data_IF_413455811320
#
_entry.id   IF_413455811320
#
_cell.length_a   1.000
_cell.length_b   1.000
_cell.length_c   1.000
_cell.angle_alpha   90.00
_cell.angle_beta   90.00
_cell.angle_gamma   90.00
#
_symmetry.space_group_name_H-M   'P 1'
#
loop_
_entity.id
_entity.type
_entity.pdbx_description
1 polymer ?
#
# COMPACT_ATOMS: atom_id res chain seq x y z
N UNK A 1 -33.89 -18.63 -7.98
CA UNK A 1 -33.59 -17.36 -7.30
C UNK A 1 -32.15 -18.34 -6.49
N UNK A 2 -30.89 -16.85 -6.75
CA UNK A 2 -30.01 -17.29 -6.12
C UNK A 2 -29.32 -16.44 -4.47
N UNK A 3 -29.66 -17.41 -3.58
CA UNK A 3 -29.47 -16.46 -2.02
C UNK A 3 -28.55 -15.78 -1.79
N UNK A 4 -28.83 -14.80 -1.13
CA UNK A 4 -27.70 -14.12 -1.11
C UNK A 4 -27.34 -14.65 0.63
N UNK A 5 -26.04 -14.72 0.34
CA UNK A 5 -25.82 -15.91 1.77
C UNK A 5 -25.50 -14.40 2.35
N UNK A 6 -26.14 -14.43 3.88
CA UNK A 6 -25.70 -13.79 4.88
C UNK A 6 -24.25 -13.45 4.64
N UNK A 7 -24.40 -11.76 4.89
CA UNK A 7 -22.83 -11.45 5.49
C UNK A 7 -22.56 -11.25 6.49
N UNK A 8 -21.27 -12.23 6.87
CA UNK A 8 -20.79 -12.68 8.44
C UNK A 8 -20.05 -11.37 9.03
N UNK A 9 -20.67 -10.71 10.06
CA UNK A 9 -20.14 -9.27 10.35
C UNK A 9 -18.59 -9.37 10.81
N UNK A 10 -18.21 -10.02 11.09
CA UNK A 10 -17.01 -10.73 11.88
C UNK A 10 -15.75 -11.38 10.62
N UNK A 11 -16.25 -10.74 8.87
CA UNK A 11 -15.76 -11.29 7.63
C UNK A 11 -14.33 -10.52 7.78
N UNK A 12 -13.37 -10.83 7.61
CA UNK A 12 -12.26 -9.86 5.85
C UNK A 12 -13.20 -9.38 5.37
N UNK A 13 -13.70 -9.79 4.44
CA UNK A 13 -14.92 -8.34 3.32
C UNK A 13 -15.34 -7.54 4.01
N UNK A 14 -16.69 -8.25 5.14
CA UNK A 14 -17.39 -7.02 6.16
C UNK A 14 -16.08 -5.48 6.57
N UNK A 15 -15.10 -6.30 6.76
CA UNK A 15 -14.32 -5.28 7.49
C UNK A 15 -13.22 -4.30 6.30
N UNK A 16 -13.37 -4.69 5.12
CA UNK A 16 -12.51 -4.11 4.32
C UNK A 16 -13.04 -3.09 3.38
N UNK A 17 -14.67 -3.74 3.35
CA UNK A 17 -15.83 -3.12 2.45
C UNK A 17 -16.25 -1.84 3.72
N UNK A 18 -16.05 -2.62 4.79
CA UNK A 18 -16.83 -1.06 5.20
C UNK A 18 -16.06 0.64 5.21
N UNK A 19 -16.82 1.32 5.05
CA UNK A 19 -16.46 2.91 4.84
C UNK A 19 -16.15 3.71 6.08
N UNK A 20 -16.74 3.23 7.30
CA UNK A 20 -15.79 3.55 8.28
C UNK A 20 -14.82 3.33 9.00
N UNK A 21 -14.26 2.08 8.37
CA UNK A 21 -12.86 1.40 9.10
C UNK A 21 -11.82 1.90 8.16
N UNK A 22 -11.39 3.10 7.94
CA UNK A 22 -10.21 3.53 7.45
C UNK A 22 -9.08 2.06 6.99
N UNK A 23 -8.38 1.80 5.77
CA UNK A 23 -7.52 1.09 5.63
C UNK A 23 -6.36 2.15 5.07
N UNK A 24 -5.52 1.43 5.90
CA UNK A 24 -4.42 2.21 5.41
C UNK A 24 -2.73 0.91 4.23
N UNK A 25 -2.82 1.46 3.46
CA UNK A 25 -2.38 0.79 2.33
C UNK A 25 -0.83 1.50 1.96
N UNK A 26 0.00 0.90 1.88
CA UNK A 26 1.25 1.24 0.91
C UNK A 26 0.84 0.99 -0.87
N UNK A 27 0.33 1.75 -1.67
CA UNK A 27 0.05 1.67 -3.40
C UNK A 27 -0.77 0.82 -3.72
N UNK A 28 -2.03 0.59 -2.70
CA UNK A 28 -3.52 -0.32 -2.87
C UNK A 28 -3.80 -0.74 -4.34
N UNK A 29 -2.69 -0.50 -5.24
CA UNK A 29 -3.71 -0.75 -6.65
C UNK A 29 -3.53 -2.00 -6.98
N UNK A 30 -2.82 -2.71 -6.92
CA UNK A 30 -2.39 -4.21 -7.37
C UNK A 30 -3.27 -5.41 -5.77
N UNK A 31 -3.20 -4.55 -4.81
CA UNK A 31 -3.75 -5.54 -3.77
C UNK A 31 -5.55 -5.28 -4.17
N UNK A 32 -5.83 -4.29 -4.49
CA UNK A 32 -7.34 -4.00 -5.05
C UNK A 32 -7.61 -4.87 -6.31
N UNK A 33 -7.37 -5.18 -7.17
CA UNK A 33 -7.10 -5.95 -8.37
C UNK A 33 -7.29 -6.91 -7.76
N UNK A 34 -6.23 -7.81 -6.89
CA UNK A 34 -6.04 -9.11 -6.34
C UNK A 34 -7.77 -9.41 -5.54
N UNK A 35 -7.77 -8.47 -4.42
CA UNK A 35 -8.85 -8.68 -3.58
C UNK A 35 -9.93 -8.42 -4.66
N UNK A 36 -10.45 -7.85 -5.76
CA UNK A 36 -11.71 -7.68 -6.52
C UNK A 36 -11.84 -9.20 -7.63
N UNK A 37 -10.64 -9.48 -8.19
CA UNK A 37 -10.93 -10.75 -9.03
C UNK A 37 -10.55 -11.66 -8.07
N UNK A 38 -10.00 -12.20 -7.20
CA UNK A 38 -10.00 -13.36 -6.65
C UNK A 38 -11.33 -13.72 -5.64
N UNK A 39 -11.32 -12.75 -4.66
CA UNK A 39 -12.51 -12.52 -3.58
C UNK A 39 -13.86 -12.09 -3.56
N UNK A 40 -14.12 -10.96 -4.78
CA UNK A 40 -15.10 -10.11 -4.96
C UNK A 40 -14.81 -9.38 -3.57
N UNK A 41 -13.68 -8.91 -2.89
CA UNK A 41 -13.65 -7.73 -2.25
C UNK A 41 -13.64 -6.32 -3.25
N UNK A 42 -14.21 -5.81 -2.53
CA UNK A 42 -13.86 -3.90 -2.70
C UNK A 42 -13.46 -2.99 -1.85
N UNK A 43 -12.37 -3.24 -1.67
CA UNK A 43 -11.91 -1.74 -0.66
C UNK A 43 -12.43 -0.70 -0.85
N UNK A 44 -13.08 -0.19 0.75
CA UNK A 44 -13.56 1.10 0.24
C UNK A 44 -12.60 1.79 1.55
N UNK A 45 -12.76 3.21 2.17
CA UNK A 45 -12.57 4.07 2.56
C UNK A 45 -10.28 3.95 2.53
N UNK A 46 -10.03 3.82 1.81
CA UNK A 46 -8.32 3.47 1.67
C UNK A 46 -7.93 4.49 1.62
N UNK A 47 -6.86 4.97 2.53
CA UNK A 47 -5.82 5.69 2.79
C UNK A 47 -4.44 4.98 2.06
N UNK A 48 -3.85 5.97 0.72
CA UNK A 48 -2.50 6.00 -0.03
C UNK A 48 -1.42 6.32 1.08
N UNK A 49 -0.84 5.36 1.53
CA UNK A 49 0.67 6.00 2.11
C UNK A 49 1.58 6.87 1.54
N UNK A 50 1.41 6.35 0.00
CA UNK A 50 2.56 7.07 -1.05
C UNK A 50 2.05 8.16 -1.55
N UNK A 51 0.89 8.17 -1.51
CA UNK A 51 0.22 9.44 -2.13
C UNK A 51 -0.05 10.39 -1.11
N UNK A 52 -0.12 10.07 -0.29
CA UNK A 52 0.54 10.81 0.79
C UNK A 52 1.47 11.76 1.26
N UNK A 53 2.78 11.15 0.84
CA UNK A 53 4.36 11.14 0.76
C UNK A 53 4.82 11.98 -0.36
N UNK A 54 3.79 11.87 -1.64
CA UNK A 54 3.90 12.66 -2.52
C UNK A 54 3.23 14.03 -2.50
N UNK A 55 2.17 13.93 -1.31
CA UNK A 55 1.71 15.42 -1.14
C UNK A 55 2.71 16.12 -0.64
N UNK A 56 3.25 15.30 0.51
CA UNK A 56 4.21 16.13 1.60
C UNK A 56 4.99 16.99 0.69
N UNK A 57 5.73 16.28 -0.13
CA UNK A 57 6.86 16.63 -1.07
C UNK A 57 6.48 17.58 -2.52
N UNK A 58 5.24 17.24 -2.42
CA UNK A 58 4.59 19.00 -3.17
C UNK A 58 4.42 20.27 -2.43
N UNK A 59 3.60 19.85 -1.14
CA UNK A 59 3.74 20.96 -0.46
C UNK A 59 4.60 21.67 -0.01
N UNK A 60 5.75 21.01 -0.06
CA UNK A 60 6.81 21.92 -0.03
C UNK A 60 7.75 22.31 -1.02
N UNK A 61 6.67 22.61 -2.08
CA UNK A 61 7.28 23.01 -3.71
C UNK A 61 7.89 22.40 -3.98
N UNK A 62 7.98 20.73 -4.17
CA UNK A 62 9.02 20.48 -5.12
C UNK A 62 8.28 19.94 -6.00
N UNK A 63 8.68 19.95 -7.18
CA UNK A 63 8.74 19.05 -8.66
C UNK A 63 8.88 18.05 -8.90
N UNK A 64 7.61 17.05 -8.24
CA UNK A 64 7.61 15.92 -8.09
C UNK A 64 7.16 15.20 -9.41
N UNK A 65 8.30 13.99 -9.80
CA UNK A 65 7.93 13.53 -11.31
C UNK A 65 7.48 11.80 -10.99
N UNK A 66 7.87 11.40 -9.96
CA UNK A 66 7.87 9.84 -9.57
C UNK A 66 7.37 9.63 -8.20
N UNK A 67 6.80 8.72 -8.00
CA UNK A 67 6.32 8.00 -6.21
C UNK A 67 7.29 7.35 -5.79
N UNK A 68 7.61 7.30 -4.33
CA UNK A 68 8.58 7.68 -3.58
C UNK A 68 8.08 5.83 -3.26
N UNK A 69 9.41 4.85 -3.44
CA UNK A 69 9.21 3.08 -2.77
C UNK A 69 8.88 3.54 -1.43
N UNK A 70 8.42 2.27 -1.25
CA UNK A 70 8.31 1.96 0.46
C UNK A 70 9.71 1.95 0.73
N UNK A 71 10.78 1.68 0.99
CA UNK A 71 12.10 1.27 1.36
C UNK A 71 12.60 3.33 1.12
N UNK A 72 12.14 3.95 0.49
CA UNK A 72 12.58 5.55 0.55
C UNK A 72 11.78 6.02 0.98
N UNK A 73 10.54 5.96 1.39
CA UNK A 73 9.54 6.74 2.28
C UNK A 73 10.03 6.58 3.63
N UNK A 74 10.42 4.60 3.85
CA UNK A 74 11.19 4.97 5.49
C UNK A 74 11.89 4.83 6.04
N UNK A 75 12.97 5.49 4.68
CA UNK A 75 14.25 5.74 5.11
C UNK A 75 14.27 7.68 5.55
N UNK A 76 12.66 8.39 5.20
CA UNK A 76 13.02 9.28 5.21
C UNK A 76 11.79 9.94 5.82
N UNK A 77 11.00 8.96 6.38
CA UNK A 77 9.78 9.14 7.50
C UNK A 77 9.80 8.45 8.91
N UNK A 78 10.26 7.23 8.81
CA UNK A 78 10.02 6.35 9.95
C UNK A 78 10.24 6.79 11.11
N UNK A 79 11.49 7.31 11.69
CA UNK A 79 12.04 7.94 12.63
C UNK A 79 12.73 6.79 13.28
N UNK A 80 13.14 6.06 12.38
CA UNK A 80 13.82 4.91 12.90
C UNK A 80 15.09 5.01 13.31
N UNK A 81 15.62 4.03 14.46
CA UNK A 81 16.99 4.12 14.55
C UNK A 81 18.01 3.61 13.35
N UNK A 82 19.09 4.72 12.77
CA UNK A 82 19.86 4.04 11.74
C UNK A 82 20.21 2.17 11.22
N UNK A 83 20.20 1.88 12.73
CA UNK A 83 20.59 0.60 12.79
C UNK A 83 19.52 -0.17 12.75
N UNK A 84 18.78 0.17 13.01
CA UNK A 84 17.47 -0.64 12.45
C UNK A 84 16.72 -0.59 11.17
N UNK A 85 16.99 0.66 10.61
CA UNK A 85 16.93 0.77 9.06
C UNK A 85 17.66 0.04 8.47
N UNK A 86 18.93 0.15 8.96
CA UNK A 86 19.89 -0.70 7.73
C UNK A 86 19.54 -2.38 8.58
N UNK A 87 19.21 -2.83 9.26
CA UNK A 87 18.89 -4.10 9.80
C UNK A 87 17.46 -4.84 8.90
N UNK A 88 16.40 -3.53 8.20
CA UNK A 88 15.10 -3.65 8.03
C UNK A 88 15.34 -3.83 6.15
N UNK A 89 16.42 -3.12 5.21
CA UNK A 89 16.92 -2.88 4.82
C UNK A 89 17.31 -4.73 4.17
N UNK A 90 18.24 -5.13 5.17
CA UNK A 90 19.03 -6.60 4.84
C UNK A 90 18.22 -7.55 4.86
N UNK A 91 16.93 -7.26 5.78
CA UNK A 91 15.98 -8.65 5.89
C UNK A 91 14.95 -8.82 4.56
N UNK A 92 14.79 -7.16 4.32
CA UNK A 92 13.72 -7.07 3.00
C UNK A 92 14.48 -7.81 2.01
N UNK A 93 15.69 -6.99 1.65
CA UNK A 93 16.48 -7.89 0.47
C UNK A 93 16.57 -9.18 0.45
N UNK A 94 16.50 -9.87 1.44
CA UNK A 94 17.09 -11.32 1.78
C UNK A 94 15.67 -12.18 1.06
N UNK A 95 14.51 -11.46 1.73
CA UNK A 95 13.03 -11.87 1.68
C UNK A 95 13.18 -11.84 -0.01
N UNK A 96 12.81 -10.14 -0.71
CA UNK A 96 13.31 -10.17 -1.89
C UNK A 96 13.66 -11.20 -3.01
N UNK A 97 15.62 -11.49 -2.70
CA UNK A 97 15.90 -12.15 -2.95
C UNK A 97 15.30 -13.56 -3.57
N UNK A 98 14.27 -14.22 -2.64
CA UNK A 98 13.64 -15.50 -2.34
C UNK A 98 12.43 -15.63 -2.99
N UNK A 99 11.56 -14.63 -3.00
CA UNK A 99 10.79 -14.23 -4.34
C UNK A 99 11.04 -14.47 -5.28
N UNK A 100 12.07 -13.92 -6.14
CA UNK A 100 12.48 -13.54 -7.55
C UNK A 100 13.47 -14.61 -7.58
N UNK A 101 13.85 -15.44 -6.68
CA UNK A 101 14.54 -16.77 -7.42
C UNK A 101 13.84 -17.70 -7.75
N UNK A 102 12.80 -17.63 -7.52
CA UNK A 102 11.20 -18.33 -7.20
C UNK A 102 10.24 -18.18 -8.23
N UNK A 103 10.56 -17.04 -8.88
CA UNK A 103 9.13 -16.40 -9.77
C UNK A 103 7.70 -16.38 -8.87
N UNK A 104 8.05 -15.70 -7.75
CA UNK A 104 6.85 -15.94 -6.30
C UNK A 104 6.35 -17.29 -6.10
N UNK A 105 6.60 -17.76 -6.58
CA UNK A 105 6.18 -19.40 -6.19
C UNK A 105 6.59 -19.96 -4.47
N UNK A 106 7.40 -19.29 -3.92
CA UNK A 106 8.08 -19.31 -2.60
C UNK A 106 6.59 -19.15 -2.07
N UNK A 107 5.85 -18.14 -2.41
CA UNK A 107 4.43 -18.06 -1.43
C UNK A 107 3.91 -19.42 -1.11
N UNK A 108 3.42 -20.19 -2.30
CA UNK A 108 2.83 -21.29 -2.04
C UNK A 108 3.33 -22.51 -1.16
N UNK A 109 4.73 -22.34 -0.47
CA UNK A 109 5.47 -23.53 0.21
C UNK A 109 5.16 -23.07 1.89
N UNK A 110 5.24 -23.89 2.35
CA UNK A 110 5.22 -24.36 3.75
C UNK A 110 5.71 -25.13 4.59
N UNK A 111 5.83 -24.36 5.68
CA UNK A 111 5.97 -23.38 6.32
C UNK A 111 6.77 -22.37 5.46
N UNK A 112 6.32 -21.09 6.03
CA UNK A 112 7.11 -19.67 4.98
C UNK A 112 8.03 -20.28 5.78
N UNK A 113 9.60 -19.82 5.05
CA UNK A 113 10.84 -19.11 5.28
C UNK A 113 10.51 -17.85 6.29
N UNK A 114 11.73 -17.71 7.46
CA UNK A 114 11.45 -16.89 8.41
C UNK A 114 11.75 -15.51 7.73
N UNK A 115 12.92 -15.26 6.71
CA UNK A 115 12.66 -14.14 5.94
C UNK A 115 11.46 -14.06 4.93
N UNK A 116 10.58 -14.66 4.53
CA UNK A 116 9.23 -13.76 3.97
C UNK A 116 8.19 -13.39 4.82
N UNK A 117 8.27 -14.48 6.43
CA UNK A 117 7.44 -13.38 7.05
C UNK A 117 8.08 -12.18 7.99
N UNK A 118 9.22 -11.89 7.60
CA UNK A 118 9.73 -10.85 8.25
C UNK A 118 9.73 -9.89 7.12
N UNK A 119 9.46 -10.26 5.43
CA UNK A 119 9.22 -9.10 4.40
C UNK A 119 8.09 -8.74 4.51
N UNK A 120 7.17 -9.81 4.73
CA UNK A 120 5.37 -9.47 5.01
C UNK A 120 4.70 -8.66 5.84
N UNK A 121 5.21 -8.84 6.92
CA UNK A 121 5.57 -8.09 8.41
C UNK A 121 5.77 -6.80 8.51
N UNK A 122 6.94 -6.43 7.75
CA UNK A 122 7.40 -5.09 7.06
C UNK A 122 6.82 -4.37 6.16
N UNK A 123 6.02 -4.75 5.54
CA UNK A 123 5.28 -3.97 4.54
C UNK A 123 4.15 -3.37 5.28
N UNK A 124 3.81 -3.47 6.30
CA UNK A 124 2.77 -3.53 7.10
C UNK A 124 2.98 -2.38 8.54
N UNK A 125 4.24 -2.84 9.23
CA UNK A 125 4.61 -3.09 10.73
C UNK A 125 4.84 -1.19 10.89
N UNK A 126 5.24 -0.71 9.92
CA UNK A 126 5.31 0.74 10.12
C UNK A 126 4.52 2.04 9.35
N UNK A 127 3.23 1.27 8.64
CA UNK A 127 2.68 2.26 8.45
C UNK A 127 1.69 3.60 8.81
N UNK A 128 1.84 3.13 10.08
CA UNK A 128 0.87 3.67 11.27
C UNK A 128 1.59 4.91 11.01
N UNK A 129 2.87 4.83 11.64
CA UNK A 129 3.57 5.89 12.55
C UNK A 129 3.89 6.61 10.87
N UNK A 130 4.31 5.86 10.07
CA UNK A 130 4.69 6.76 8.93
C UNK A 130 3.62 7.80 8.54
N UNK A 131 2.59 7.26 8.07
CA UNK A 131 1.47 7.96 8.02
C UNK A 131 1.18 9.22 9.19
N UNK A 132 1.06 8.65 10.32
CA UNK A 132 1.00 10.11 11.15
C UNK A 132 1.92 11.16 10.60
N UNK A 133 3.41 10.91 11.14
CA UNK A 133 4.24 11.72 10.91
C UNK A 133 3.84 12.64 9.62
N UNK A 134 3.37 12.01 8.37
CA UNK A 134 3.34 12.57 7.28
C UNK A 134 1.81 13.78 7.06
N UNK A 135 0.81 12.80 7.41
CA UNK A 135 -0.35 13.47 7.52
C UNK A 135 -0.83 14.41 8.47
N UNK A 136 0.40 14.70 9.58
CA UNK A 136 0.21 15.93 10.69
C UNK A 136 0.68 16.84 9.84
N UNK A 137 1.52 16.90 8.62
CA UNK A 137 1.92 18.20 8.48
C UNK A 137 1.64 18.37 6.80
N UNK A 138 0.35 17.85 6.52
CA UNK A 138 -0.17 18.17 5.52
C UNK A 138 -1.52 19.31 6.17
N UNK A 139 -1.73 20.06 4.96
CA UNK A 139 -2.92 20.91 5.16
C UNK A 139 -3.74 20.04 4.54
N UNK A 140 -4.99 21.06 4.91
CA UNK A 140 -6.37 20.67 4.70
C UNK A 140 -7.10 20.02 3.51
N UNK A 141 -6.93 20.91 2.42
CA UNK A 141 -6.42 20.92 1.09
C UNK A 141 -5.58 19.51 0.38
N UNK A 142 -4.70 19.50 1.19
CA UNK A 142 -3.75 18.46 0.89
C UNK A 142 -4.24 16.99 1.23
N UNK A 143 -4.89 16.82 2.13
CA UNK A 143 -5.38 16.19 2.52
C UNK A 143 -6.66 15.74 2.21
N UNK A 144 -7.45 16.44 1.60
CA UNK A 144 -8.78 16.18 0.56
C UNK A 144 -8.44 15.61 -0.84
N UNK A 145 -6.95 16.08 -1.20
CA UNK A 145 -6.79 15.51 -2.62
C UNK A 145 -5.95 14.06 -2.76
N UNK A 146 -5.58 14.04 -1.13
CA UNK A 146 -4.89 12.14 -0.58
C UNK A 146 -5.73 11.72 -0.92
N UNK A 147 -7.06 11.85 -0.02
CA UNK A 147 -8.20 11.10 0.29
C UNK A 147 -8.56 10.80 -1.16
N UNK A 148 -8.58 11.51 -2.32
CA UNK A 148 -9.62 11.13 -3.50
C UNK A 148 -8.77 10.43 -4.04
N UNK A 149 -7.11 10.77 -4.41
CA UNK A 149 -6.24 9.81 -4.97
C UNK A 149 -6.63 8.23 -4.61
N UNK A 150 -6.17 8.87 -3.34
CA UNK A 150 -6.37 7.55 -2.59
C UNK A 150 -7.29 5.84 -2.92
N UNK A 151 -8.62 6.77 -3.11
CA UNK A 151 -10.20 6.36 -3.68
C UNK A 151 -9.84 5.88 -5.34
N UNK A 152 -9.55 6.91 -5.70
CA UNK A 152 -8.97 6.35 -7.37
C UNK A 152 -8.51 4.96 -7.28
N UNK A 153 -7.16 4.87 -6.94
CA UNK A 153 -6.41 3.72 -6.82
C UNK A 153 -6.73 2.93 -6.28
N UNK A 154 -7.42 2.62 -5.40
CA UNK A 154 -8.48 1.37 -5.20
C UNK A 154 -9.62 1.18 -5.79
N UNK A 155 -9.81 1.95 -6.64
CA UNK A 155 -10.92 1.15 -7.75
C UNK A 155 -9.90 1.19 -9.24
N UNK A 156 -9.06 1.43 -9.15
CA UNK A 156 -7.99 1.84 -10.37
C UNK A 156 -7.99 0.01 -11.50
N UNK A 157 -7.95 -0.66 -11.02
CA UNK A 157 -8.52 -1.96 -11.63
C UNK A 157 -9.73 -2.20 -12.53
N UNK A 158 -10.55 -1.15 -12.30
CA UNK A 158 -12.12 -1.22 -12.89
C UNK A 158 -11.56 -0.44 -14.05
N UNK A 159 -10.58 0.28 -14.70
CA UNK A 159 -10.42 1.08 -15.86
C UNK A 159 -9.87 0.43 -16.69
N UNK A 160 -9.93 0.83 -18.40
CA UNK A 160 -9.21 0.17 -19.09
C UNK A 160 -7.59 0.64 -19.33
N UNK A 161 -7.27 1.30 -18.51
CA UNK A 161 -5.50 1.97 -18.63
C UNK A 161 -4.93 1.39 -17.30
N UNK A 162 -5.32 0.40 -16.59
CA UNK A 162 -5.22 0.21 -15.41
C UNK A 162 -4.14 -1.50 -15.72
N UNK A 163 -2.77 -1.47 -16.07
CA UNK A 163 -1.74 -2.29 -16.32
C UNK A 163 -1.00 -3.00 -14.97
N UNK A 164 -0.67 -3.28 -14.03
CA UNK A 164 0.07 -3.16 -13.24
C UNK A 164 1.93 -3.59 -13.61
N UNK A 165 2.03 -4.07 -14.99
CA UNK A 165 3.15 -4.43 -15.95
C UNK A 165 3.70 -2.66 -16.33
N UNK A 166 2.77 -2.26 -16.69
CA UNK A 166 3.67 -0.62 -16.79
C UNK A 166 3.96 0.45 -16.09
N UNK A 167 5.50 0.61 -16.82
CA UNK A 167 6.17 1.69 -15.88
C UNK A 167 5.67 2.89 -15.73
N UNK A 168 4.82 3.26 -16.58
CA UNK A 168 3.54 4.63 -16.03
C UNK A 168 3.34 4.86 -14.46
N UNK A 169 2.42 3.63 -14.06
CA UNK A 169 2.74 3.04 -12.56
C UNK A 169 3.63 4.06 -11.47
N UNK A 170 4.66 3.82 -11.92
CA UNK A 170 5.46 4.69 -10.92
C UNK A 170 5.42 6.36 -11.18
N UNK A 171 4.58 6.96 -12.17
CA UNK A 171 4.21 8.53 -12.22
C UNK A 171 3.99 8.89 -11.12
N UNK A 172 4.28 10.24 -10.79
CA UNK A 172 3.48 10.79 -10.05
C UNK A 172 1.80 11.55 -10.23
N UNK A 173 0.83 11.30 -9.47
CA UNK A 173 -0.49 11.77 -10.23
C UNK A 173 -0.51 13.73 -9.95
N UNK A 174 -1.04 14.17 -10.81
CA UNK A 174 -1.38 15.47 -10.34
C UNK A 174 -2.54 15.19 -9.01
N UNK A 175 -2.13 16.02 -8.22
CA UNK A 175 -2.84 16.33 -6.80
C UNK A 175 -3.20 18.11 -6.22
#
# INVERSE_FOLDING_TARGET
>A
EKGEAAVDPLSLKAILENDQVQKLIFDPRSDADALHHHFGVSLQNVMCVQVAELALRKSKGLKVRLLSSMARVLEEHANLDPTDLRHFQVLKSAGKKLIVADDSKVWDQRPLKPELLLYAAFDVRHLFGLFDNIWSALSEEMRAKVVAESGTRARFYETAEYDPSDRRMAEAPEL
#
